data_IF_630652986348
#
_entry.id   IF_630652986348
#
_cell.length_a   1.000
_cell.length_b   1.000
_cell.length_c   1.000
_cell.angle_alpha   90.00
_cell.angle_beta   90.00
_cell.angle_gamma   90.00
#
_symmetry.space_group_name_H-M   'P 1'
#
loop_
_entity.id
_entity.type
_entity.pdbx_description
1 polymer ?
#
# COMPACT_ATOMS: atom_id res chain seq x y z
N UNK A 1 -7.89 19.80 12.73
CA UNK A 1 -8.04 19.91 11.25
C UNK A 1 -7.35 18.54 10.75
N UNK A 2 -8.51 18.16 9.58
CA UNK A 2 -8.21 16.85 9.32
C UNK A 2 -7.36 17.49 7.49
N UNK A 3 -6.38 16.43 6.98
CA UNK A 3 -5.46 16.24 5.65
C UNK A 3 -6.03 14.65 4.72
N UNK A 4 -6.19 14.86 3.78
CA UNK A 4 -6.13 13.71 2.77
C UNK A 4 -4.72 13.36 3.22
N UNK A 5 -4.65 12.10 2.86
CA UNK A 5 -3.23 11.19 2.97
C UNK A 5 -2.24 12.20 2.12
N UNK A 6 -2.37 12.54 0.58
CA UNK A 6 -1.12 13.67 -0.01
C UNK A 6 -1.05 14.36 0.78
N UNK A 7 -2.14 15.25 1.09
CA UNK A 7 -2.25 17.25 2.13
C UNK A 7 -1.44 16.36 3.47
N UNK A 8 -1.33 15.52 4.01
CA UNK A 8 -0.43 15.40 4.81
C UNK A 8 1.29 15.19 4.78
N UNK A 9 1.42 14.17 3.82
CA UNK A 9 2.80 14.26 3.16
C UNK A 9 3.21 15.60 2.80
N UNK A 10 2.32 16.93 1.83
CA UNK A 10 2.95 17.45 1.04
C UNK A 10 3.43 18.79 2.58
N UNK A 11 2.17 18.50 3.42
CA UNK A 11 2.29 19.54 4.78
C UNK A 11 3.59 19.12 5.75
N UNK A 12 4.17 18.03 5.74
CA UNK A 12 5.29 17.26 6.40
C UNK A 12 6.69 17.74 5.44
N UNK A 13 6.43 17.44 4.42
CA UNK A 13 7.75 18.13 3.15
C UNK A 13 8.21 19.56 3.37
N UNK A 14 7.01 20.74 2.98
CA UNK A 14 6.49 21.71 2.69
C UNK A 14 7.13 22.71 4.57
N UNK A 15 6.99 21.60 5.36
CA UNK A 15 7.10 22.34 7.05
C UNK A 15 6.05 23.14 7.28
N UNK A 16 4.93 23.08 6.86
CA UNK A 16 3.72 23.36 7.44
C UNK A 16 3.29 22.38 8.49
N UNK A 17 3.64 20.92 8.44
CA UNK A 17 3.76 20.70 9.67
C UNK A 17 4.94 19.91 10.27
N UNK A 18 5.28 20.34 10.97
CA UNK A 18 6.55 20.19 11.52
C UNK A 18 6.66 18.80 12.19
N UNK A 19 7.70 17.66 12.30
CA UNK A 19 7.83 16.26 13.46
C UNK A 19 8.74 16.10 14.40
N UNK A 20 8.62 16.75 15.51
CA UNK A 20 9.65 16.83 16.81
C UNK A 20 10.40 15.09 16.77
N UNK A 21 9.11 14.25 16.87
CA UNK A 21 9.59 12.86 17.13
C UNK A 21 8.28 12.18 16.24
N UNK A 22 9.24 10.98 15.69
CA UNK A 22 8.15 10.10 15.15
C UNK A 22 8.34 8.36 15.67
N UNK A 23 6.98 7.99 16.35
CA UNK A 23 6.79 6.79 16.77
C UNK A 23 6.39 5.66 15.79
N UNK A 24 7.31 4.95 14.71
CA UNK A 24 6.97 3.87 13.98
C UNK A 24 6.81 2.54 14.83
N UNK A 25 5.76 2.11 14.47
CA UNK A 25 5.56 0.80 14.75
C UNK A 25 5.88 -0.19 13.61
N UNK A 26 6.66 -0.94 13.94
CA UNK A 26 7.45 -2.06 12.91
C UNK A 26 7.22 -3.41 13.37
N UNK A 27 6.51 -4.24 12.33
CA UNK A 27 6.53 -5.73 12.72
C UNK A 27 8.03 -6.71 13.18
N UNK A 28 9.04 -6.06 12.07
CA UNK A 28 9.91 -6.59 12.33
C UNK A 28 11.48 -5.24 11.92
N UNK A 29 12.27 -5.48 13.58
CA UNK A 29 13.32 -4.41 13.20
C UNK A 29 14.49 -5.24 13.54
N UNK A 30 15.91 -4.64 13.38
CA UNK A 30 17.45 -4.91 13.84
C UNK A 30 17.66 -3.80 14.63
N UNK A 31 18.66 -4.36 15.42
CA UNK A 31 19.39 -3.48 16.40
C UNK A 31 19.65 -1.69 15.87
N UNK A 32 20.17 -1.82 14.93
CA UNK A 32 20.74 -0.82 14.27
C UNK A 32 19.51 0.24 13.53
N UNK A 33 18.85 -0.49 13.32
CA UNK A 33 17.19 0.64 13.31
C UNK A 33 16.84 -0.30 11.42
N UNK A 34 17.11 -0.73 10.79
CA UNK A 34 16.68 -1.21 9.88
C UNK A 34 14.69 -2.27 10.06
N UNK A 35 14.17 -1.60 9.34
CA UNK A 35 12.84 -1.89 9.55
C UNK A 35 12.03 -2.47 8.81
N UNK A 36 10.89 -3.43 8.20
CA UNK A 36 9.80 -4.26 7.04
C UNK A 36 8.70 -4.35 8.33
N UNK A 37 7.80 -4.15 7.59
CA UNK A 37 6.29 -4.57 7.61
C UNK A 37 6.36 -6.24 7.23
N UNK A 38 6.82 -6.92 6.51
CA UNK A 38 6.44 -7.75 6.30
C UNK A 38 6.91 -9.74 6.68
N UNK A 39 7.48 -9.22 7.93
CA UNK A 39 7.91 -10.18 8.98
C UNK A 39 7.68 -10.25 10.14
N UNK A 40 7.80 -10.83 10.99
CA UNK A 40 7.34 -10.85 12.62
C UNK A 40 5.90 -11.15 12.81
N UNK A 41 5.89 -11.14 14.48
CA UNK A 41 3.82 -11.84 14.82
C UNK A 41 2.77 -10.94 13.99
N UNK A 42 3.55 -9.56 13.75
CA UNK A 42 2.45 -8.39 13.63
C UNK A 42 2.63 -7.93 12.31
N UNK A 43 3.23 -8.71 11.40
CA UNK A 43 3.51 -8.24 9.88
C UNK A 43 1.98 -7.56 9.62
N UNK A 44 2.24 -6.40 8.64
CA UNK A 44 1.08 -5.23 8.34
C UNK A 44 1.22 -4.90 6.92
N UNK A 45 2.32 -5.57 6.35
CA UNK A 45 2.67 -5.15 4.79
C UNK A 45 3.33 -4.07 4.78
N UNK A 46 3.24 -3.43 3.71
CA UNK A 46 3.53 -2.16 3.39
C UNK A 46 3.85 -1.28 4.62
N UNK A 47 4.85 -0.38 4.66
CA UNK A 47 4.65 0.63 6.02
C UNK A 47 4.66 2.12 4.91
N UNK A 48 4.13 2.45 3.89
CA UNK A 48 4.32 3.86 3.05
C UNK A 48 3.56 4.55 3.64
N UNK A 49 2.79 4.71 4.62
CA UNK A 49 2.36 5.75 5.50
C UNK A 49 3.82 6.70 6.26
N UNK A 50 4.32 5.66 6.72
CA UNK A 50 5.67 5.93 7.68
C UNK A 50 6.76 6.34 6.60
N UNK A 51 6.79 6.69 5.61
CA UNK A 51 7.78 7.26 5.17
C UNK A 51 7.96 8.56 4.84
N UNK A 52 6.87 9.53 5.12
CA UNK A 52 7.32 10.70 5.52
C UNK A 52 7.46 10.89 6.85
N UNK A 53 7.28 10.20 7.73
CA UNK A 53 7.71 10.69 9.05
C UNK A 53 8.68 10.03 9.43
N UNK A 54 9.61 9.03 8.93
CA UNK A 54 11.11 8.81 8.54
C UNK A 54 12.16 9.68 7.86
N UNK A 55 11.34 10.19 6.89
CA UNK A 55 12.14 11.21 6.17
C UNK A 55 12.32 12.56 6.78
N UNK A 56 10.88 13.05 7.49
CA UNK A 56 11.06 14.33 8.27
C UNK A 56 11.07 14.90 9.13
N UNK A 57 11.09 13.65 9.97
CA UNK A 57 11.01 13.76 11.61
C UNK A 57 12.24 14.11 12.28
N UNK A 58 12.29 14.87 12.81
CA UNK A 58 13.79 15.01 14.10
C UNK A 58 14.73 14.05 14.43
N UNK A 59 13.38 13.09 15.21
CA UNK A 59 13.92 11.89 15.88
C UNK A 59 12.79 10.76 15.13
N UNK A 60 13.41 9.69 14.99
CA UNK A 60 12.66 8.56 14.74
C UNK A 60 13.11 7.34 15.86
N UNK A 61 11.67 7.09 16.62
CA UNK A 61 11.73 5.45 17.24
C UNK A 61 11.09 4.69 16.44
N UNK A 62 11.89 3.60 15.74
CA UNK A 62 11.32 2.24 15.75
C UNK A 62 10.18 1.43 17.20
N UNK A 63 9.47 1.12 17.00
CA UNK A 63 9.05 0.35 18.47
C UNK A 63 8.38 -1.31 17.47
N UNK A 64 8.87 -1.93 17.63
CA UNK A 64 9.13 -3.55 17.25
C UNK A 64 8.27 -4.87 18.56
N UNK A 65 8.10 -5.55 17.74
CA UNK A 65 7.73 -6.93 18.97
C UNK A 65 8.05 -7.88 17.82
N UNK A 66 9.66 -7.69 17.22
CA UNK A 66 10.39 -8.76 16.44
C UNK A 66 11.22 -8.37 16.40
N UNK A 67 12.85 -8.11 17.35
CA UNK A 67 13.68 -7.72 16.99
C UNK A 67 14.54 -9.09 16.39
N UNK A 68 15.59 -8.83 15.32
CA UNK A 68 16.10 -9.83 15.12
C UNK A 68 17.39 -9.31 14.80
N UNK A 69 18.51 -10.78 14.98
CA UNK A 69 19.88 -10.22 14.00
C UNK A 69 20.60 -9.27 13.27
N UNK A 70 20.72 -8.43 13.19
CA UNK A 70 22.01 -7.18 12.22
C UNK A 70 22.36 -8.47 10.72
N UNK A 71 22.66 -8.24 9.97
CA UNK A 71 21.58 -7.56 9.21
C UNK A 71 20.38 -7.57 8.90
N UNK A 72 19.25 -7.17 9.21
CA UNK A 72 17.80 -7.39 8.82
C UNK A 72 17.54 -7.73 7.29
N UNK A 73 17.18 -8.59 6.20
CA UNK A 73 17.62 -8.84 4.81
C UNK A 73 16.46 -7.92 4.33
N UNK A 74 15.56 -7.59 4.48
CA UNK A 74 14.46 -6.94 3.92
C UNK A 74 13.94 -5.29 4.72
N UNK A 75 14.39 -4.67 3.71
CA UNK A 75 14.29 -3.13 4.45
C UNK A 75 13.67 -2.39 4.04
N UNK A 76 12.50 -2.13 4.36
CA UNK A 76 11.75 -0.77 4.01
C UNK A 76 12.04 0.90 4.63
N UNK A 77 12.32 0.77 5.63
CA UNK A 77 13.18 1.72 6.30
C UNK A 77 14.54 2.25 6.55
N UNK A 78 15.24 2.21 6.47
CA UNK A 78 17.20 1.83 6.70
C UNK A 78 17.18 2.35 7.90
N UNK A 79 18.21 1.73 8.84
CA UNK A 79 18.82 2.10 9.80
C UNK A 79 19.76 3.94 9.77
N UNK A 80 19.98 4.25 8.78
CA UNK A 80 19.84 5.62 8.54
C UNK A 80 18.64 6.91 8.45
N UNK A 81 17.87 6.31 8.86
CA UNK A 81 16.68 6.72 9.30
C UNK A 81 15.99 6.61 10.71
N UNK A 82 16.67 5.89 11.57
CA UNK A 82 16.06 5.59 12.99
C UNK A 82 17.49 5.81 13.83
N UNK A 83 16.83 6.74 15.04
CA UNK A 83 17.39 7.06 16.02
C UNK A 83 17.76 5.93 17.32
N UNK A 84 16.66 5.07 17.57
CA UNK A 84 16.02 4.06 18.66
C UNK A 84 15.45 3.24 18.27
N UNK A 85 15.80 1.95 18.55
CA UNK A 85 15.01 1.37 18.67
C UNK A 85 14.56 0.30 20.03
N UNK A 86 13.01 0.38 19.97
CA UNK A 86 12.78 -0.12 21.18
C UNK A 86 11.35 -1.48 20.82
N UNK A 87 11.87 -2.83 21.98
CA UNK A 87 11.04 -3.55 21.58
C UNK A 87 9.85 -3.76 22.71
N UNK A 88 8.38 -4.09 22.24
CA UNK A 88 8.09 -4.43 23.10
C UNK A 88 6.71 -5.91 22.85
N UNK A 89 5.94 -6.19 23.78
CA UNK A 89 5.60 -7.51 23.67
C UNK A 89 4.82 -7.73 22.47
N UNK A 90 3.86 -6.68 21.84
CA UNK A 90 3.71 -6.76 20.66
C UNK A 90 2.79 -4.90 20.44
N UNK A 91 3.04 -4.99 18.67
CA UNK A 91 2.35 -3.81 18.38
C UNK A 91 1.07 -3.54 18.07
N UNK A 92 0.35 -4.49 17.79
CA UNK A 92 -0.49 -5.39 16.97
C UNK A 92 -1.19 -6.41 17.08
N UNK A 93 -2.45 -6.38 16.43
CA UNK A 93 -3.31 -7.43 16.38
C UNK A 93 -2.95 -7.75 14.98
N UNK A 94 -2.54 -9.04 14.37
CA UNK A 94 -2.71 -9.82 12.44
C UNK A 94 -3.72 -9.96 12.41
N UNK A 95 -5.02 -10.39 13.05
CA UNK A 95 -6.42 -10.61 12.96
C UNK A 95 -7.15 -9.51 12.50
N UNK A 96 -6.71 -8.08 12.92
CA UNK A 96 -7.79 -6.39 12.60
C UNK A 96 -7.12 -6.38 10.99
N UNK A 97 -5.80 -6.98 10.75
CA UNK A 97 -5.43 -6.51 9.38
C UNK A 97 -6.48 -6.52 8.43
N UNK A 98 -7.46 -7.95 8.45
CA UNK A 98 -8.67 -8.48 7.65
C UNK A 98 -9.65 -7.42 7.82
N UNK A 99 -10.00 -6.81 6.79
CA UNK A 99 -11.16 -5.66 6.42
C UNK A 99 -11.86 -6.57 6.29
N UNK A 100 -13.43 -6.80 6.88
CA UNK A 100 -14.22 -7.27 6.22
C UNK A 100 -14.97 -6.93 5.11
N UNK A 101 -14.53 -5.85 4.16
CA UNK A 101 -14.79 -5.42 3.63
C UNK A 101 -14.02 -5.64 2.27
N UNK A 102 -12.76 -6.32 2.30
CA UNK A 102 -12.19 -6.86 0.92
C UNK A 102 -12.89 -8.03 0.64
N UNK A 103 -13.75 -8.37 0.30
CA UNK A 103 -14.36 -9.45 -0.77
C UNK A 103 -15.44 -8.70 -1.66
N UNK A 104 -16.14 -9.18 -2.23
CA UNK A 104 -16.51 -8.86 -3.86
C UNK A 104 -18.04 -8.88 -3.48
N UNK A 105 -18.61 -7.69 -3.34
CA UNK A 105 -19.80 -7.84 -2.54
C UNK A 105 -20.80 -8.27 -3.64
N UNK A 106 -22.09 -8.88 -2.75
CA UNK A 106 -22.80 -9.68 -3.25
C UNK A 106 -24.19 -8.75 -3.46
N UNK A 107 -24.47 -7.17 -2.94
CA UNK A 107 -25.48 -6.25 -3.32
C UNK A 107 -25.87 -6.34 -4.30
N UNK A 108 -26.82 -6.34 -5.34
CA UNK A 108 -27.34 -6.13 -6.43
C UNK A 108 -27.17 -4.90 -6.48
N UNK A 109 -27.74 -3.80 -6.12
CA UNK A 109 -27.05 -2.73 -5.98
C UNK A 109 -26.09 -2.02 -6.30
N UNK A 110 -24.89 -2.30 -5.71
CA UNK A 110 -23.53 -2.19 -6.17
C UNK A 110 -22.72 -2.66 -7.18
N UNK A 111 -23.62 -4.43 -7.70
CA UNK A 111 -23.12 -4.71 -8.50
C UNK A 111 -23.67 -3.93 -9.83
N UNK A 112 -24.34 -3.62 -9.28
CA UNK A 112 -25.06 -2.98 -10.78
C UNK A 112 -24.23 -1.14 -10.86
N UNK A 113 -23.39 -1.01 -9.77
CA UNK A 113 -23.08 0.69 -9.91
C UNK A 113 -21.81 -0.10 -10.28
N UNK A 114 -20.81 -1.13 -10.22
CA UNK A 114 -20.01 -1.74 -10.45
C UNK A 114 -19.65 -2.17 -12.09
N UNK A 115 -20.81 -2.45 -12.48
CA UNK A 115 -21.28 -2.72 -13.61
C UNK A 115 -21.17 -1.70 -14.45
N UNK A 116 -21.78 -0.76 -14.50
CA UNK A 116 -21.98 0.78 -14.93
C UNK A 116 -20.55 1.38 -15.05
N UNK A 117 -19.97 1.53 -14.25
CA UNK A 117 -18.36 2.26 -13.62
C UNK A 117 -17.14 1.27 -14.25
N UNK A 118 -17.39 0.29 -14.71
CA UNK A 118 -17.52 -0.81 -15.82
C UNK A 118 -17.17 -0.29 -17.14
N UNK A 119 -17.91 0.21 -17.41
CA UNK A 119 -18.71 0.00 -18.66
C UNK A 119 -18.37 1.45 -19.04
N UNK A 120 -18.34 2.73 -18.42
CA UNK A 120 -17.80 4.10 -18.42
C UNK A 120 -15.99 3.56 -18.44
N UNK A 121 -15.55 3.14 -18.07
CA UNK A 121 -14.11 2.97 -17.88
C UNK A 121 -13.82 2.01 -19.30
N UNK A 122 -14.67 1.40 -20.05
CA UNK A 122 -14.45 0.94 -21.62
C UNK A 122 -14.81 1.47 -22.02
N UNK A 123 -16.09 2.57 -22.01
CA UNK A 123 -16.10 3.48 -23.13
C UNK A 123 -15.38 4.75 -22.76
N UNK A 124 -14.69 4.75 -22.02
CA UNK A 124 -13.29 5.70 -22.05
C UNK A 124 -12.38 5.94 -23.21
N UNK A 125 -12.30 4.61 -23.98
CA UNK A 125 -10.79 4.78 -24.42
C UNK A 125 -9.63 4.22 -23.55
N UNK A 126 -9.50 4.24 -22.70
CA UNK A 126 -8.34 4.51 -21.93
C UNK A 126 -7.62 2.85 -21.14
N UNK A 127 -8.99 1.74 -21.52
CA UNK A 127 -8.45 0.52 -20.86
C UNK A 127 -7.86 -0.28 -22.13
N UNK A 128 -6.64 -0.09 -22.03
CA UNK A 128 -5.58 -0.16 -23.59
C UNK A 128 -4.41 -0.95 -22.55
N UNK A 129 -3.53 -1.77 -23.08
CA UNK A 129 -2.42 -2.51 -23.16
C UNK A 129 -1.68 -1.07 -22.25
N UNK A 130 -0.67 -1.82 -21.06
CA UNK A 130 -0.18 -0.19 -20.18
C UNK A 130 -0.41 0.38 -19.56
N UNK A 131 -2.32 0.14 -19.25
CA UNK A 131 -3.02 0.92 -18.60
C UNK A 131 -2.43 1.19 -17.23
N UNK A 132 -2.61 1.93 -15.94
CA UNK A 132 -2.57 1.53 -14.60
C UNK A 132 -4.37 1.78 -14.40
N UNK A 133 -4.33 1.14 -12.51
CA UNK A 133 -5.23 0.96 -11.87
C UNK A 133 -5.10 1.31 -10.93
N UNK A 134 -6.17 2.27 -9.82
CA UNK A 134 -6.08 2.07 -8.52
C UNK A 134 -8.17 1.53 -8.34
N UNK A 135 -8.34 0.81 -7.13
CA UNK A 135 -9.49 0.88 -7.20
C UNK A 135 -9.73 0.67 -5.23
N UNK A 136 -11.07 0.52 -4.92
CA UNK A 136 -10.83 0.95 -3.27
C UNK A 136 -10.78 -0.51 -3.04
N UNK A 137 -11.09 -0.85 -1.03
CA UNK A 137 -10.72 -2.05 -0.80
C UNK A 137 -12.08 -2.46 -0.74
N UNK A 138 -13.56 -2.15 -0.72
CA UNK A 138 -14.68 -2.31 -0.75
C UNK A 138 -15.56 -2.23 -1.74
N UNK A 139 -16.97 -3.06 -1.01
CA UNK A 139 -18.15 -2.20 -1.93
C UNK A 139 -18.42 -2.48 -3.38
N UNK A 140 -19.01 -1.69 -4.50
CA UNK A 140 -19.07 -1.56 -5.70
C UNK A 140 -17.50 -0.82 -6.06
N UNK A 141 -16.85 -0.51 -5.52
CA UNK A 141 -15.19 -0.10 -5.91
C UNK A 141 -14.18 -1.58 -6.19
N UNK A 142 -14.35 -2.28 -5.05
CA UNK A 142 -13.97 -3.52 -5.12
C UNK A 142 -14.27 -4.38 -6.50
N UNK A 143 -15.76 -4.71 -6.44
CA UNK A 143 -16.47 -4.69 -7.87
C UNK A 143 -16.08 -4.35 -9.37
N UNK A 144 -15.50 -3.32 -8.70
CA UNK A 144 -15.39 -2.70 -10.24
C UNK A 144 -14.02 -3.82 -10.72
N UNK A 145 -12.95 -3.87 -10.08
CA UNK A 145 -11.91 -4.79 -10.48
C UNK A 145 -12.34 -6.55 -11.16
N UNK A 146 -13.67 -6.80 -10.35
CA UNK A 146 -14.24 -8.50 -10.62
C UNK A 146 -14.50 -7.61 -12.03
N UNK A 147 -15.47 -7.02 -12.76
CA UNK A 147 -15.73 -6.76 -13.73
C UNK A 147 -14.63 -6.30 -14.79
N UNK A 148 -13.96 -5.58 -14.86
CA UNK A 148 -12.54 -5.63 -15.40
C UNK A 148 -11.53 -6.35 -15.55
N UNK A 149 -11.71 -7.01 -14.89
CA UNK A 149 -10.51 -8.95 -14.94
C UNK A 149 -11.07 -9.93 -15.96
N UNK A 150 -12.86 -9.40 -16.29
CA UNK A 150 -13.51 -10.49 -17.30
C UNK A 150 -12.81 -9.48 -18.56
N UNK A 151 -12.98 -7.95 -18.72
CA UNK A 151 -12.77 -7.12 -19.70
C UNK A 151 -11.29 -7.83 -20.37
N UNK A 152 -10.53 -7.74 -19.31
CA UNK A 152 -8.82 -7.20 -19.54
C UNK A 152 -8.68 -9.15 -20.04
N UNK A 153 -9.14 -9.88 -19.65
CA UNK A 153 -9.06 -11.65 -20.44
C UNK A 153 -9.68 -11.55 -21.63
N UNK A 154 -11.00 -10.83 -21.90
CA UNK A 154 -11.85 -11.08 -22.99
C UNK A 154 -11.08 -10.58 -24.45
N UNK A 155 -10.66 -9.27 -24.12
CA UNK A 155 -9.30 -8.23 -25.15
C UNK A 155 -8.59 -8.67 -24.71
N UNK A 156 -7.23 -9.68 -24.31
CA UNK A 156 -5.70 -9.61 -23.84
C UNK A 156 -5.22 -8.61 -23.54
N UNK A 157 -6.01 -7.80 -22.63
CA UNK A 157 -5.28 -6.74 -22.06
C UNK A 157 -4.50 -6.50 -20.79
N UNK A 158 -3.17 -6.17 -20.46
CA UNK A 158 -2.34 -6.36 -19.59
C UNK A 158 -2.09 -5.02 -19.14
N UNK A 159 -2.26 -4.50 -18.15
CA UNK A 159 -1.78 -3.25 -17.04
C UNK A 159 -0.98 -3.44 -16.87
N UNK A 160 0.01 -2.00 -16.70
CA UNK A 160 1.16 -2.01 -16.25
C UNK A 160 1.45 -1.92 -14.99
N UNK A 161 0.40 -1.08 -13.94
CA UNK A 161 0.64 -1.63 -12.50
C UNK A 161 -1.23 -1.20 -11.86
N UNK A 162 -1.14 -2.06 -10.68
CA UNK A 162 -2.18 -1.20 -9.83
C UNK A 162 -1.51 -0.43 -8.73
N UNK A 163 -2.10 0.44 -8.43
CA UNK A 163 -1.87 1.50 -6.96
C UNK A 163 -2.28 1.40 -6.04
N UNK A 164 -1.82 1.90 -4.85
CA UNK A 164 -3.35 2.09 -3.48
C UNK A 164 -2.62 1.15 -2.73
N UNK A 165 -4.22 1.41 -1.71
CA UNK A 165 -3.90 -0.36 -0.94
C UNK A 165 -4.31 -1.46 -1.44
N UNK A 166 -3.39 -2.18 -1.02
CA UNK A 166 -3.44 -3.89 -2.17
C UNK A 166 -4.26 -4.35 -1.19
N UNK A 167 -5.33 -5.16 -2.00
CA UNK A 167 -6.18 -5.84 -1.12
C UNK A 167 -5.61 -7.81 -2.19
N UNK A 168 -5.90 -8.69 -1.61
CA UNK A 168 -5.88 -10.48 -2.24
C UNK A 168 -6.84 -10.52 -3.61
N UNK A 169 -7.73 -9.33 -3.90
CA UNK A 169 -7.98 -9.80 -5.37
C UNK A 169 -7.17 -8.43 -6.01
N UNK A 170 -6.59 -7.68 -6.01
CA UNK A 170 -5.64 -7.91 -6.87
C UNK A 170 -4.25 -8.11 -6.62
N UNK A 171 -4.11 -8.97 -5.77
CA UNK A 171 -2.75 -9.93 -5.84
C UNK A 171 -2.75 -11.20 -6.66
N UNK A 172 -4.43 -11.53 -7.01
CA UNK A 172 -5.14 -12.61 -8.01
C UNK A 172 -4.90 -12.24 -9.11
N UNK A 173 -5.39 -10.77 -9.44
CA UNK A 173 -4.84 -10.28 -10.73
C UNK A 173 -3.43 -10.08 -10.80
N UNK A 174 -2.83 -9.87 -10.32
CA UNK A 174 -1.32 -9.75 -10.38
C UNK A 174 -0.29 -11.45 -10.58
N UNK A 175 -0.95 -12.34 -10.32
CA UNK A 175 -0.67 -13.84 -9.92
C UNK A 175 -1.03 -14.38 -11.54
N UNK A 176 -2.77 -13.69 -11.69
CA UNK A 176 -3.04 -14.13 -13.35
C UNK A 176 -2.28 -13.44 -14.55
N UNK A 177 -1.28 -12.39 -14.15
CA UNK A 177 -0.71 -11.77 -15.27
C UNK A 177 -1.71 -10.73 -16.25
N UNK A 178 -2.30 -9.94 -14.99
CA UNK A 178 -3.49 -8.96 -15.44
C UNK A 178 -2.86 -7.93 -15.24
N UNK A 179 -1.99 -7.65 -14.29
CA UNK A 179 -1.07 -6.58 -14.22
C UNK A 179 0.70 -7.04 -14.27
N UNK A 180 1.05 -6.23 -15.10
CA UNK A 180 2.86 -6.41 -14.36
C UNK A 180 3.09 -6.33 -13.20
N UNK A 181 2.78 -5.25 -12.65
CA UNK A 181 3.04 -4.67 -11.32
C UNK A 181 1.81 -4.03 -10.31
N UNK A 182 2.05 -4.58 -9.26
CA UNK A 182 1.53 -3.94 -7.55
C UNK A 182 2.36 -2.74 -7.05
N UNK A 183 1.78 -1.84 -7.03
CA UNK A 183 2.43 -0.81 -6.31
C UNK A 183 1.97 -0.51 -4.90
N UNK A 184 2.57 -0.64 -3.36
CA UNK A 184 1.63 -0.93 -2.25
C UNK A 184 1.57 0.23 -1.21
N UNK A 185 0.82 1.44 -0.82
CA UNK A 185 0.76 1.88 -0.26
C UNK A 185 0.47 1.05 1.25
N UNK A 186 -0.32 0.43 1.24
CA UNK A 186 -0.89 -0.10 2.43
C UNK A 186 -1.48 -1.63 2.11
N UNK A 187 -1.51 -2.60 3.08
CA UNK A 187 -2.20 -3.73 2.85
C UNK A 187 -3.23 -3.97 3.68
N UNK A 188 -4.26 -4.23 2.74
CA UNK A 188 -5.22 -4.64 3.26
C UNK A 188 -6.32 -5.36 4.09
N UNK A 189 -5.44 -6.51 3.48
CA UNK A 189 -5.42 -7.83 3.90
C UNK A 189 -4.19 -8.87 4.18
N UNK A 190 -4.04 -9.69 4.86
CA UNK A 190 -3.06 -10.48 5.05
C UNK A 190 -2.60 -11.46 3.40
N UNK A 191 -3.38 -11.49 2.38
CA UNK A 191 -2.77 -11.77 1.63
C UNK A 191 -2.14 -10.75 0.59
N UNK A 192 -2.48 -9.46 0.68
CA UNK A 192 -1.61 -8.30 0.20
C UNK A 192 0.04 -8.77 1.11
N UNK A 193 -0.14 -8.52 2.25
CA UNK A 193 0.88 -8.48 3.45
C UNK A 193 1.91 -9.83 2.91
N UNK A 194 1.32 -10.72 2.26
CA UNK A 194 1.70 -12.05 1.44
C UNK A 194 2.93 -11.86 0.36
N UNK A 195 2.29 -11.38 -0.76
CA UNK A 195 2.10 -11.39 -1.93
C UNK A 195 3.77 -10.10 -1.99
N UNK A 196 3.19 -9.04 -0.85
CA UNK A 196 4.50 -8.16 -0.82
C UNK A 196 5.73 -8.81 -0.10
N UNK A 197 5.75 -9.69 0.38
CA UNK A 197 6.76 -10.65 0.99
C UNK A 197 7.51 -11.19 0.10
N UNK A 198 6.78 -11.91 -0.83
CA UNK A 198 7.02 -13.16 -2.01
C UNK A 198 7.46 -13.03 -3.33
N UNK A 199 6.42 -11.93 -3.70
CA UNK A 199 6.01 -11.39 -4.77
C UNK A 199 6.99 -10.46 -5.69
N UNK A 200 8.05 -10.93 -6.34
CA UNK A 200 8.98 -9.53 -6.76
C UNK A 200 8.24 -8.40 -7.47
N UNK A 201 7.29 -8.92 -8.15
CA UNK A 201 6.34 -7.44 -8.89
C UNK A 201 5.38 -6.95 -7.76
N UNK A 202 5.26 -7.48 -6.99
CA UNK A 202 4.12 -6.70 -5.78
C UNK A 202 6.07 -5.69 -4.97
N UNK A 203 5.80 -4.29 -5.27
CA UNK A 203 6.70 -3.36 -4.70
C UNK A 203 5.99 -2.67 -3.70
N UNK A 204 6.57 -2.59 -2.68
CA UNK A 204 6.65 -1.51 -1.67
C UNK A 204 6.35 0.11 -2.24
N UNK A 205 5.63 0.94 -1.94
CA UNK A 205 5.52 2.51 -2.64
C UNK A 205 6.01 2.78 -1.55
N UNK A 206 7.78 3.44 -2.31
CA UNK A 206 8.98 4.25 -1.83
C UNK A 206 8.72 6.11 -2.26
N UNK A 207 8.42 6.72 -1.67
CA UNK A 207 7.89 7.65 -1.44
C UNK A 207 9.68 8.81 -2.36
N UNK A 208 10.41 8.19 -2.98
CA UNK A 208 12.03 8.84 -3.40
C UNK A 208 12.46 10.11 -4.16
N UNK A 209 11.00 10.18 -5.02
CA UNK A 209 11.34 11.38 -6.01
C UNK A 209 9.99 11.94 -5.97
N UNK A 210 9.82 12.91 -5.00
CA UNK A 210 8.68 13.90 -5.20
C UNK A 210 9.28 15.42 -4.98
N UNK A 211 10.66 15.34 -6.33
CA UNK A 211 10.93 17.00 -6.23
C UNK A 211 9.70 17.33 -7.71
N UNK A 212 9.00 17.43 -7.64
CA UNK A 212 7.91 18.15 -9.11
C UNK A 212 6.95 18.28 -8.59
N UNK A 213 5.63 19.12 -9.30
CA UNK A 213 4.20 19.20 -9.14
C UNK A 213 3.41 18.10 -9.65
N UNK A 214 4.33 17.32 -10.36
CA UNK A 214 3.75 16.32 -11.81
C UNK A 214 3.55 15.52 -11.01
N UNK A 215 3.87 14.71 -9.74
CA UNK A 215 3.67 13.52 -8.86
C UNK A 215 2.55 13.61 -7.87
N UNK A 216 2.23 14.78 -7.43
CA UNK A 216 1.31 15.55 -6.42
C UNK A 216 -0.15 14.68 -6.75
N UNK A 217 -0.13 14.72 -8.07
CA UNK A 217 -1.36 14.54 -8.78
C UNK A 217 -2.19 12.82 -8.63
N UNK A 218 -0.78 11.81 -7.88
CA UNK A 218 -0.83 10.60 -7.88
C UNK A 218 -1.46 10.63 -6.51
N UNK A 219 -0.89 10.87 -5.61
CA UNK A 219 -1.75 11.70 -3.97
C UNK A 219 -2.67 11.91 -4.37
N UNK A 220 -3.35 12.98 -5.11
CA UNK A 220 -4.43 14.02 -4.91
C UNK A 220 -5.77 13.19 -5.42
N UNK A 221 -5.59 12.05 -6.04
CA UNK A 221 -6.56 11.05 -6.10
C UNK A 221 -6.93 9.55 -5.03
N UNK A 222 -6.11 10.25 -3.79
CA UNK A 222 -6.68 9.26 -2.47
C UNK A 222 -7.00 10.20 -1.77
#
# INVERSE_FOLDING_TARGET
>A
MFRTHGGRARAIECGDLHIDVAFIAAPTADEYGNLNGTEGPTACGSLGYAFPDMEYADCVVAVTDSLVPYPLQKVSIPQTRVDYVVTLPSIGDPKGIVSGTTQVTKDPVQLKIASLASQAIVASGLLKNGFSFQTGAGGASLAVASYLRKVMKQKSIVGSFALGGITGYLVSMLEEGLFERLIDVQGFDLEAVRSLKSNPNHLEWVPVCMPTRLTQAAWLIS
#
